data_IF_790990125801
#
_entry.id   IF_790990125801
#
_cell.length_a   1.000
_cell.length_b   1.000
_cell.length_c   1.000
_cell.angle_alpha   90.00
_cell.angle_beta   90.00
_cell.angle_gamma   90.00
#
_symmetry.space_group_name_H-M   'P 1'
#
loop_
_entity.id
_entity.type
_entity.pdbx_description
1 polymer ?
#
# COMPACT_ATOMS: atom_id res chain seq x y z
N UNK A 1 1.01 -12.77 7.59
CA UNK A 1 -0.07 -12.55 7.90
C UNK A 1 -1.14 -12.93 7.90
N UNK A 2 -1.92 -13.78 8.45
CA UNK A 2 -3.64 -14.31 9.33
C UNK A 2 -4.38 -14.25 7.60
N UNK A 3 -4.69 -14.78 7.01
CA UNK A 3 -5.62 -14.55 5.77
C UNK A 3 -6.89 -13.76 6.49
N UNK A 4 -7.08 -14.43 7.56
CA UNK A 4 -8.84 -13.59 8.38
C UNK A 4 -8.29 -11.91 8.35
N UNK A 5 -6.68 -11.76 9.04
CA UNK A 5 -6.53 -10.48 9.44
C UNK A 5 -7.07 -9.35 8.34
N UNK A 6 -6.98 -9.59 7.41
CA UNK A 6 -6.42 -8.38 6.22
C UNK A 6 -7.97 -8.47 5.52
N UNK A 7 -8.82 -9.68 5.58
CA UNK A 7 -10.36 -9.69 5.69
C UNK A 7 -10.81 -8.66 6.39
N UNK A 8 -10.29 -8.70 7.93
CA UNK A 8 -11.11 -7.30 8.45
C UNK A 8 -10.53 -6.40 8.64
N UNK A 9 -9.21 -6.19 8.03
CA UNK A 9 -8.94 -4.83 8.40
C UNK A 9 -9.90 -3.87 6.51
N UNK A 10 -9.56 -4.88 5.84
CA UNK A 10 -10.41 -4.27 4.68
C UNK A 10 -11.65 -4.22 4.42
N UNK A 11 -12.67 -4.99 5.64
CA UNK A 11 -13.92 -5.42 6.17
C UNK A 11 -13.96 -3.84 7.23
N UNK A 12 -13.46 -3.20 7.88
CA UNK A 12 -13.42 -2.18 9.16
C UNK A 12 -13.95 -2.97 9.92
N UNK A 13 -13.02 -4.33 10.22
CA UNK A 13 -13.54 -4.93 11.51
C UNK A 13 -12.56 -4.64 12.41
N UNK A 14 -10.89 -4.30 11.77
CA UNK A 14 -9.83 -4.62 12.60
C UNK A 14 -9.27 -2.84 12.19
N UNK A 15 -8.70 -2.08 12.96
CA UNK A 15 -7.66 -1.39 12.95
C UNK A 15 -6.63 -1.59 11.88
N UNK A 16 -5.98 -0.72 10.78
CA UNK A 16 -4.95 -0.54 10.21
C UNK A 16 -3.79 -1.10 11.40
N UNK A 17 -2.45 -1.72 11.45
CA UNK A 17 -1.66 -1.38 12.79
C UNK A 17 -0.27 -1.66 11.60
N UNK A 18 0.86 -0.95 12.23
CA UNK A 18 2.13 -1.01 11.64
C UNK A 18 2.62 -1.90 10.99
N UNK A 19 2.29 -3.00 11.43
CA UNK A 19 2.73 -4.25 10.80
C UNK A 19 2.16 -4.87 9.52
N UNK A 20 0.53 -4.57 9.73
CA UNK A 20 -0.04 -4.48 8.36
C UNK A 20 1.34 -3.69 7.29
N UNK A 21 0.91 -2.69 7.89
CA UNK A 21 1.66 -1.52 6.94
C UNK A 21 3.02 -2.01 6.06
N UNK A 22 4.27 -2.50 6.86
CA UNK A 22 5.19 -2.98 6.65
C UNK A 22 5.47 -4.11 6.05
N UNK A 23 4.31 -5.05 5.76
CA UNK A 23 4.05 -6.15 5.32
C UNK A 23 3.46 -5.70 3.67
N UNK A 24 2.41 -4.86 3.43
CA UNK A 24 2.42 -4.02 2.25
C UNK A 24 3.81 -3.76 1.80
N UNK A 25 4.73 -2.59 2.50
CA UNK A 25 5.77 -2.19 1.76
C UNK A 25 6.76 -3.10 1.67
N UNK A 26 6.87 -4.09 2.24
CA UNK A 26 7.93 -5.41 1.29
C UNK A 26 7.18 -6.13 0.08
N UNK A 27 6.02 -6.11 0.13
CA UNK A 27 5.07 -6.29 -1.17
C UNK A 27 5.76 -5.41 -2.48
N UNK A 28 5.39 -3.99 -2.15
CA UNK A 28 4.88 -3.35 -2.80
C UNK A 28 5.85 -1.99 -2.70
N UNK A 29 7.17 -1.85 -2.29
CA UNK A 29 8.17 -1.52 -1.89
C UNK A 29 7.57 0.24 -2.88
N UNK A 30 7.54 0.27 -3.90
CA UNK A 30 7.15 1.30 -5.01
C UNK A 30 5.72 2.41 -4.51
N UNK A 31 5.21 1.60 -3.74
CA UNK A 31 3.62 2.28 -3.50
C UNK A 31 3.61 2.78 -1.65
N UNK A 32 4.83 2.72 -1.17
CA UNK A 32 5.55 2.76 0.46
C UNK A 32 4.94 4.75 0.55
N UNK A 33 5.46 5.43 -0.29
CA UNK A 33 5.07 6.65 0.31
C UNK A 33 3.49 6.86 -0.12
N UNK A 34 3.24 6.71 -1.25
CA UNK A 34 1.70 7.24 -1.43
C UNK A 34 0.77 6.00 -0.33
N UNK A 35 1.16 4.81 0.19
CA UNK A 35 -0.10 4.07 1.23
C UNK A 35 0.32 5.09 2.67
N UNK A 36 1.38 5.96 2.69
CA UNK A 36 1.67 6.15 4.01
C UNK A 36 1.53 7.72 4.28
N UNK A 37 1.75 8.42 3.29
CA UNK A 37 1.20 10.06 3.42
C UNK A 37 0.01 10.71 2.22
N UNK A 38 -0.64 9.36 1.44
CA UNK A 38 -1.62 9.48 0.30
C UNK A 38 -0.72 10.31 -0.81
N UNK A 39 0.30 10.77 -0.54
CA UNK A 39 0.72 11.74 -2.11
C UNK A 39 1.96 10.38 -2.59
N UNK A 40 2.40 10.63 -3.60
CA UNK A 40 2.89 10.43 -4.58
C UNK A 40 4.18 11.37 -5.19
N UNK A 41 5.32 10.25 -5.64
CA UNK A 41 7.00 11.11 -5.85
C UNK A 41 7.10 10.19 -6.60
N UNK A 42 6.62 10.20 -8.01
CA UNK A 42 7.24 9.86 -9.35
C UNK A 42 8.50 9.76 -9.43
N UNK A 43 9.21 11.00 -9.22
CA UNK A 43 10.46 11.17 -9.46
C UNK A 43 11.55 10.13 -8.78
N UNK A 44 11.34 9.86 -7.29
CA UNK A 44 12.06 8.99 -6.73
C UNK A 44 11.39 7.23 -6.78
N UNK A 45 10.51 7.10 -7.73
CA UNK A 45 9.98 5.77 -8.02
C UNK A 45 8.68 5.54 -7.12
N UNK A 46 8.21 6.34 -6.33
CA UNK A 46 7.60 6.36 -5.42
C UNK A 46 5.73 6.77 -5.97
N UNK A 47 4.81 5.83 -6.52
CA UNK A 47 3.81 5.76 -7.13
C UNK A 47 2.71 5.18 -6.51
N UNK A 48 1.41 5.39 -6.83
CA UNK A 48 0.28 5.07 -6.86
C UNK A 48 0.54 3.44 -8.26
N UNK A 49 -0.63 2.27 -7.67
CA UNK A 49 -0.93 1.63 -8.41
C UNK A 49 -1.72 2.22 -9.78
N UNK A 50 -2.75 3.23 -9.86
CA UNK A 50 -2.79 4.12 -11.05
C UNK A 50 -2.42 4.36 -11.70
N UNK A 51 -1.08 5.48 -10.99
CA UNK A 51 -0.05 6.15 -11.98
C UNK A 51 0.95 4.63 -12.59
N UNK A 52 1.29 3.64 -11.84
CA UNK A 52 1.83 2.79 -12.48
C UNK A 52 1.15 2.20 -13.74
N UNK A 53 -0.12 2.06 -13.52
CA UNK A 53 -1.29 1.73 -14.84
C UNK A 53 -0.91 2.31 -15.88
N UNK A 54 -1.32 3.69 -15.88
CA UNK A 54 -1.15 4.77 -16.85
C UNK A 54 0.07 4.62 -17.49
N UNK A 55 1.20 4.34 -16.46
CA UNK A 55 2.37 4.38 -17.33
C UNK A 55 2.44 2.44 -18.38
N UNK A 56 1.63 1.91 -18.18
CA UNK A 56 2.24 0.41 -18.41
C UNK A 56 0.66 1.04 -19.80
N UNK A 57 -0.22 1.41 -19.97
CA UNK A 57 -0.69 1.76 -21.16
C UNK A 57 -0.06 2.78 -22.54
#
# INVERSE_FOLDING_TARGET
MKPDRWKNVLGKKAKLYQEDMEALYKLWPEYKYWLTFGIEEPEKGQISPMTKRVMRS
#
